data_IF_109806621052
#
_entry.id   IF_109806621052
#
_cell.length_a   1.000
_cell.length_b   1.000
_cell.length_c   1.000
_cell.angle_alpha   90.00
_cell.angle_beta   90.00
_cell.angle_gamma   90.00
#
_symmetry.space_group_name_H-M   'P 1'
#
loop_
_entity.id
_entity.type
_entity.pdbx_description
1 polymer ?
#
# COMPACT_ATOMS: atom_id res chain seq x y z
N UNK A 1 35.70 24.86 19.18
CA UNK A 1 36.57 24.88 19.58
C UNK A 1 36.56 23.53 20.30
N UNK A 2 37.44 22.36 20.28
CA UNK A 2 37.51 20.98 21.18
C UNK A 2 37.88 21.12 22.77
N UNK A 3 38.80 22.48 22.67
CA UNK A 3 39.45 22.58 23.89
C UNK A 3 39.31 24.69 23.87
N UNK A 4 40.21 24.79 25.38
CA UNK A 4 40.16 26.41 25.32
C UNK A 4 41.26 26.39 24.68
N UNK A 5 41.11 27.45 23.43
CA UNK A 5 42.19 28.04 23.16
C UNK A 5 42.02 29.92 23.39
N UNK A 6 43.67 30.08 23.67
CA UNK A 6 43.80 31.38 23.64
C UNK A 6 43.80 32.00 22.40
N UNK A 7 43.33 32.95 21.58
CA UNK A 7 43.38 33.89 20.63
C UNK A 7 44.57 34.94 20.34
N UNK A 8 44.98 35.41 19.35
CA UNK A 8 45.95 36.23 19.47
C UNK A 8 46.34 37.41 19.87
N UNK A 9 44.74 37.76 20.26
CA UNK A 9 44.73 39.35 21.25
C UNK A 9 43.99 39.03 22.67
N UNK A 10 44.73 37.40 23.00
CA UNK A 10 44.23 37.37 24.39
C UNK A 10 42.72 37.03 24.88
N UNK A 11 42.03 36.87 24.12
CA UNK A 11 40.80 36.44 24.68
C UNK A 11 40.83 34.68 24.30
N UNK A 12 39.53 34.35 25.40
CA UNK A 12 39.91 32.98 25.38
C UNK A 12 38.39 32.44 24.59
N UNK A 13 38.72 31.44 23.23
CA UNK A 13 37.56 30.49 23.58
C UNK A 13 37.26 29.31 23.72
N UNK A 14 36.04 29.41 24.84
CA UNK A 14 36.16 28.23 25.19
C UNK A 14 36.07 26.54 24.49
N UNK A 15 36.66 25.40 25.35
CA UNK A 15 35.71 24.39 24.64
C UNK A 15 34.17 24.31 24.55
N UNK A 16 33.88 23.72 23.32
CA UNK A 16 32.53 23.28 22.47
C UNK A 16 32.23 25.22 22.68
N UNK A 17 33.23 26.09 22.44
CA UNK A 17 32.71 27.34 22.10
C UNK A 17 32.48 28.16 20.23
N UNK A 18 30.88 28.13 20.40
CA UNK A 18 30.67 28.42 18.88
C UNK A 18 31.38 29.36 18.07
N UNK A 19 31.94 29.12 17.11
CA UNK A 19 32.35 30.41 16.25
C UNK A 19 31.91 30.29 14.96
N UNK A 20 31.61 29.74 13.97
CA UNK A 20 30.99 30.17 12.97
C UNK A 20 29.63 29.94 12.55
N UNK A 21 28.59 29.52 12.36
CA UNK A 21 27.63 28.84 12.05
C UNK A 21 27.68 29.17 9.93
N UNK A 22 27.80 28.55 9.48
CA UNK A 22 27.86 28.43 7.92
C UNK A 22 26.73 27.52 7.30
N UNK A 23 25.96 27.76 6.59
CA UNK A 23 25.29 27.52 5.54
C UNK A 23 25.67 26.51 4.22
N UNK A 24 25.53 25.41 3.97
CA UNK A 24 25.83 24.64 2.52
C UNK A 24 25.03 25.42 1.28
N UNK A 25 25.34 25.42 0.27
CA UNK A 25 25.10 26.09 -1.18
C UNK A 25 24.32 24.81 -1.64
N UNK A 26 24.19 25.13 -2.74
CA UNK A 26 23.22 24.48 -3.97
C UNK A 26 24.36 23.28 -4.44
N UNK A 27 25.17 23.05 -4.41
CA UNK A 27 26.62 22.42 -4.26
C UNK A 27 26.89 21.01 -2.90
N UNK A 28 26.07 21.25 -1.74
CA UNK A 28 26.21 20.61 -0.98
C UNK A 28 28.07 21.65 -0.50
N UNK A 29 28.14 22.18 -0.55
CA UNK A 29 29.48 22.90 -0.06
C UNK A 29 29.28 24.22 0.64
N UNK A 30 29.96 24.28 1.98
CA UNK A 30 30.32 24.86 3.32
C UNK A 30 31.75 25.59 3.31
N UNK A 31 31.77 26.80 3.58
CA UNK A 31 33.06 27.66 3.75
C UNK A 31 33.36 28.17 4.96
N UNK A 32 33.70 28.17 6.16
CA UNK A 32 34.33 29.03 7.07
C UNK A 32 34.80 30.06 6.41
N UNK A 33 34.04 31.72 7.20
CA UNK A 33 34.75 32.87 6.67
C UNK A 33 35.89 33.58 7.66
N UNK A 34 35.49 33.12 8.97
CA UNK A 34 36.14 33.47 10.24
C UNK A 34 37.70 33.33 10.37
N UNK A 35 38.43 33.97 10.76
CA UNK A 35 39.99 33.24 10.67
C UNK A 35 40.11 32.68 12.27
N UNK A 36 40.91 31.59 11.88
CA UNK A 36 40.71 30.91 12.77
C UNK A 36 41.95 30.70 13.87
N UNK A 37 42.12 30.71 15.03
CA UNK A 37 43.41 30.49 15.76
C UNK A 37 44.16 29.29 15.51
N UNK A 38 44.97 29.03 15.78
CA UNK A 38 45.85 27.95 16.05
C UNK A 38 45.11 26.74 16.83
N UNK A 39 44.77 25.47 16.26
CA UNK A 39 44.11 24.77 17.82
C UNK A 39 43.35 23.66 16.57
N UNK A 40 42.40 22.80 17.92
CA UNK A 40 41.30 21.86 17.54
C UNK A 40 40.08 22.23 17.45
N UNK A 41 39.35 21.75 16.50
CA UNK A 41 38.20 22.24 16.67
C UNK A 41 36.97 21.11 15.88
N UNK A 42 36.65 21.35 15.74
CA UNK A 42 34.86 20.45 14.92
C UNK A 42 34.00 21.28 14.48
N UNK A 43 33.46 20.41 13.38
CA UNK A 43 31.94 20.65 12.70
C UNK A 43 30.83 19.96 13.38
N UNK A 44 30.09 20.40 13.69
CA UNK A 44 28.57 19.66 13.79
C UNK A 44 27.41 20.38 13.07
N UNK A 45 26.50 19.44 11.92
CA UNK A 45 25.25 19.76 11.84
C UNK A 45 24.63 20.32 12.95
N UNK A 46 23.60 21.53 12.82
CA UNK A 46 22.88 22.04 13.30
C UNK A 46 21.63 22.36 13.41
N UNK A 47 21.30 21.66 11.51
CA UNK A 47 19.67 21.95 11.24
C UNK A 47 20.53 21.02 9.72
N UNK A 48 18.90 20.10 8.86
CA UNK A 48 19.35 19.85 8.06
C UNK A 48 17.59 20.39 7.14
N UNK A 49 17.70 19.95 5.96
CA UNK A 49 16.35 19.54 5.29
C UNK A 49 15.70 18.92 6.25
N UNK A 50 13.90 19.39 5.91
CA UNK A 50 13.24 18.09 6.30
C UNK A 50 13.29 16.67 6.32
N UNK A 51 13.43 16.50 5.16
CA UNK A 51 13.32 15.29 4.54
C UNK A 51 14.34 14.23 5.42
N UNK A 52 15.52 14.71 6.24
CA UNK A 52 16.71 13.60 6.58
C UNK A 52 16.09 14.24 8.09
N UNK A 53 17.45 13.00 8.53
CA UNK A 53 18.16 12.48 9.99
C UNK A 53 18.54 13.58 10.19
N UNK A 54 18.40 14.59 11.18
CA UNK A 54 19.85 15.28 11.40
C UNK A 54 21.03 14.52 11.84
N UNK A 55 22.56 14.83 11.24
CA UNK A 55 23.39 14.29 11.84
C UNK A 55 24.44 14.31 13.22
N UNK A 56 24.16 13.81 13.91
CA UNK A 56 24.42 14.29 15.07
C UNK A 56 25.89 14.24 15.87
N UNK A 57 26.70 13.79 14.66
CA UNK A 57 28.23 13.55 14.49
C UNK A 57 28.74 15.17 14.69
N UNK A 58 30.03 14.74 15.60
CA UNK A 58 30.97 15.47 14.79
C UNK A 58 32.28 15.09 14.22
N UNK A 59 32.97 16.63 13.31
CA UNK A 59 33.57 16.09 12.23
C UNK A 59 34.78 17.18 12.96
N UNK A 60 36.44 16.76 13.46
CA UNK A 60 37.20 17.18 14.22
C UNK A 60 38.02 17.97 13.23
N UNK A 61 39.24 18.94 13.26
CA UNK A 61 40.03 18.97 12.73
C UNK A 61 40.92 19.91 13.03
N UNK A 62 41.99 20.00 12.58
CA UNK A 62 42.71 20.63 13.53
C UNK A 62 43.57 21.57 12.82
N UNK A 63 43.95 23.22 12.82
CA UNK A 63 44.66 24.31 12.29
C UNK A 63 45.79 24.72 12.83
N UNK A 64 47.03 24.17 12.28
CA UNK A 64 48.23 24.18 12.52
C UNK A 64 48.98 25.01 11.81
N UNK A 65 50.88 25.72 12.31
CA UNK A 65 51.30 26.20 11.06
C UNK A 65 52.08 25.94 10.81
N UNK A 66 51.55 25.83 9.54
CA UNK A 66 52.32 25.40 8.02
C UNK A 66 53.63 25.63 7.59
N UNK A 67 53.96 26.82 8.39
CA UNK A 67 55.59 27.47 8.00
C UNK A 67 55.11 28.51 7.57
N UNK A 68 56.71 29.27 7.32
CA UNK A 68 56.56 31.02 6.95
C UNK A 68 56.36 31.18 5.50
N UNK A 69 56.25 30.13 4.78
CA UNK A 69 56.04 30.30 3.29
C UNK A 69 54.79 30.03 2.70
N UNK A 70 53.77 29.02 3.82
CA UNK A 70 52.45 29.39 3.73
C UNK A 70 51.15 30.80 3.75
N UNK A 71 50.70 31.34 2.83
CA UNK A 71 50.01 32.48 3.62
C UNK A 71 48.65 32.18 3.45
N UNK A 72 48.15 31.16 2.95
CA UNK A 72 46.76 30.26 3.24
C UNK A 72 47.03 28.83 3.88
N UNK A 73 46.11 28.02 4.35
CA UNK A 73 46.13 26.63 4.90
C UNK A 73 45.02 26.21 4.08
N UNK A 74 44.77 25.32 3.42
CA UNK A 74 43.24 24.73 2.95
C UNK A 74 43.10 23.47 4.33
N UNK A 75 42.12 23.74 4.88
CA UNK A 75 41.47 22.22 5.98
C UNK A 75 40.28 21.55 5.40
N UNK A 76 40.41 20.40 5.26
CA UNK A 76 39.28 19.78 4.83
C UNK A 76 38.73 19.06 6.06
N UNK A 77 37.78 19.35 6.06
CA UNK A 77 36.63 18.81 7.60
C UNK A 77 36.43 17.40 6.98
N UNK A 78 36.04 16.46 7.75
CA UNK A 78 35.84 14.92 7.57
C UNK A 78 37.02 14.26 6.57
N UNK A 79 38.20 14.78 6.42
CA UNK A 79 39.52 14.43 5.83
C UNK A 79 38.89 14.35 4.35
N UNK A 80 38.11 15.44 3.72
CA UNK A 80 37.57 15.79 2.85
C UNK A 80 36.69 14.74 2.06
N UNK A 81 36.11 13.91 2.85
CA UNK A 81 34.60 12.77 2.32
C UNK A 81 33.49 13.89 2.64
N UNK A 82 32.56 13.61 2.11
CA UNK A 82 31.37 14.26 2.16
C UNK A 82 30.47 13.59 3.66
N UNK A 83 30.14 14.77 4.51
CA UNK A 83 28.71 14.67 5.26
C UNK A 83 27.71 14.14 4.57
N UNK A 84 27.02 13.29 5.42
CA UNK A 84 25.78 12.28 4.79
C UNK A 84 24.91 12.66 5.72
N UNK A 85 23.35 12.58 5.15
CA UNK A 85 22.40 12.43 6.45
C UNK A 85 21.31 11.20 5.76
N UNK A 86 20.59 10.53 6.50
CA UNK A 86 19.89 9.56 6.44
C UNK A 86 18.38 10.23 5.94
N UNK A 87 17.65 9.86 4.62
CA UNK A 87 16.64 9.91 4.92
C UNK A 87 15.61 9.13 5.94
N UNK A 88 14.43 10.04 6.00
CA UNK A 88 13.08 9.93 7.13
C UNK A 88 12.68 8.86 6.09
N UNK A 89 12.44 7.96 7.18
CA UNK A 89 11.35 6.89 6.48
C UNK A 89 10.38 6.22 7.76
N UNK A 90 9.62 5.67 7.32
CA UNK A 90 8.19 4.69 7.76
C UNK A 90 7.80 3.92 6.77
N UNK A 91 6.77 3.14 7.68
CA UNK A 91 5.96 1.49 7.82
C UNK A 91 4.43 2.51 7.29
N UNK A 92 4.13 1.69 6.37
CA UNK A 92 2.21 1.96 5.77
C UNK A 92 1.95 0.48 6.25
N UNK A 93 1.01 0.03 6.94
CA UNK A 93 0.04 -1.18 7.67
C UNK A 93 -1.00 -0.95 6.88
N UNK A 94 -1.76 -1.89 6.29
CA UNK A 94 -3.13 -2.02 5.94
C UNK A 94 -3.51 -3.37 6.19
N UNK A 95 -4.73 -3.45 6.52
CA UNK A 95 -5.87 -4.37 6.68
C UNK A 95 -6.91 -4.40 5.02
N UNK A 96 -7.04 -5.04 4.41
CA UNK A 96 -7.63 -5.80 3.26
C UNK A 96 -9.32 -6.35 4.09
N UNK A 97 -10.34 -5.44 3.85
CA UNK A 97 -11.29 -6.43 4.25
C UNK A 97 -12.63 -6.05 3.39
N UNK A 98 -13.55 -7.60 3.48
CA UNK A 98 -15.13 -6.98 3.08
C UNK A 98 -15.99 -5.91 3.73
N UNK A 99 -17.05 -5.90 3.18
CA UNK A 99 -17.85 -4.85 4.12
C UNK A 99 -18.30 -5.68 5.50
N UNK A 100 -17.79 -6.52 5.95
CA UNK A 100 -18.43 -6.77 7.52
C UNK A 100 -16.96 -7.12 8.01
N UNK A 101 -15.95 -6.67 7.45
CA UNK A 101 -14.74 -6.37 7.91
C UNK A 101 -13.80 -7.86 7.98
N UNK A 102 -13.88 -8.97 7.38
CA UNK A 102 -13.17 -10.36 7.27
C UNK A 102 -12.10 -9.63 6.67
N UNK A 103 -11.09 -10.32 6.79
CA UNK A 103 -10.08 -10.25 6.36
C UNK A 103 -9.81 -10.53 4.68
N UNK A 104 -9.45 -10.12 4.01
CA UNK A 104 -9.61 -10.46 2.37
C UNK A 104 -7.95 -10.74 1.82
N UNK A 105 -7.57 -12.17 1.46
CA UNK A 105 -6.35 -12.14 0.68
C UNK A 105 -6.38 -11.83 -0.52
N UNK A 106 -4.97 -11.99 -1.64
CA UNK A 106 -4.66 -11.89 -2.87
C UNK A 106 -5.25 -10.59 -3.61
N UNK A 107 -5.60 -9.39 -2.30
CA UNK A 107 -5.69 -8.04 -3.13
C UNK A 107 -4.31 -7.66 -3.61
N UNK A 108 -4.30 -7.44 -4.53
CA UNK A 108 -2.98 -6.32 -4.94
C UNK A 108 -2.97 -4.94 -4.64
N UNK A 109 -2.34 -4.32 -3.79
CA UNK A 109 -2.46 -2.84 -3.66
C UNK A 109 -1.03 -2.12 -3.94
N UNK A 110 -1.15 -1.16 -4.88
CA UNK A 110 0.09 -0.03 -5.34
C UNK A 110 0.16 1.43 -4.37
N UNK A 111 1.53 1.49 -4.17
CA UNK A 111 1.74 2.61 -2.90
C UNK A 111 2.32 3.23 -4.45
N UNK A 112 1.99 4.99 -4.77
CA UNK A 112 2.15 5.54 -5.56
C UNK A 112 2.99 7.31 -5.03
N UNK A 113 3.51 7.95 -5.76
CA UNK A 113 3.54 9.12 -5.40
C UNK A 113 2.04 9.90 -5.76
N UNK A 114 2.00 11.04 -4.76
CA UNK A 114 0.69 11.75 -4.46
C UNK A 114 0.47 12.60 -6.16
N UNK A 115 0.81 12.69 -6.66
CA UNK A 115 0.59 13.60 -8.09
C UNK A 115 0.67 12.30 -9.40
N UNK A 116 0.49 10.86 -8.99
CA UNK A 116 0.42 10.13 -9.76
C UNK A 116 -1.11 10.01 -10.24
N UNK A 117 -1.58 9.71 -11.66
CA UNK A 117 -2.92 9.70 -12.57
C UNK A 117 -3.14 8.48 -13.15
N UNK A 118 -2.31 7.47 -13.32
CA UNK A 118 -1.89 6.26 -14.03
C UNK A 118 -1.52 5.35 -12.78
N UNK A 119 -2.81 4.39 -12.09
CA UNK A 119 -2.32 3.63 -11.16
C UNK A 119 -2.49 2.25 -11.99
N UNK A 120 -1.19 1.58 -12.00
CA UNK A 120 -0.56 0.14 -12.77
C UNK A 120 0.70 -0.28 -11.65
N UNK A 121 0.75 -1.37 -12.14
CA UNK A 121 2.29 -2.01 -11.24
C UNK A 121 3.48 -1.47 -11.60
N UNK A 122 3.09 -1.10 -13.12
CA UNK A 122 4.69 -0.83 -13.27
C UNK A 122 5.09 1.03 -13.21
N UNK A 123 3.92 1.64 -12.50
CA UNK A 123 4.04 3.05 -12.29
C UNK A 123 3.90 3.27 -10.14
N UNK A 124 3.87 1.71 -10.00
CA UNK A 124 4.07 1.86 -8.39
C UNK A 124 5.62 2.00 -7.64
N UNK A 125 5.56 2.68 -6.86
CA UNK A 125 6.93 2.32 -5.83
C UNK A 125 7.19 1.34 -5.18
N UNK A 126 5.87 0.69 -5.02
CA UNK A 126 5.91 -0.51 -4.59
C UNK A 126 4.43 -1.27 -5.18
N UNK A 127 4.13 -2.61 -4.72
CA UNK A 127 3.17 -3.46 -4.60
C UNK A 127 3.44 -4.39 -3.39
N UNK A 128 2.25 -4.43 -2.69
CA UNK A 128 1.50 -5.30 -1.76
C UNK A 128 0.45 -6.49 -2.05
N UNK A 129 0.36 -8.14 -1.36
CA UNK A 129 -0.71 -8.61 -1.77
C UNK A 129 -0.61 -8.72 -0.19
N UNK A 130 -2.13 -8.81 0.10
CA UNK A 130 -3.17 -9.09 1.05
C UNK A 130 -2.59 -10.40 1.65
N UNK A 131 -2.65 -11.14 2.81
CA UNK A 131 -2.43 -12.38 3.37
C UNK A 131 -3.86 -12.94 3.88
N UNK A 132 -3.34 -14.06 4.35
CA UNK A 132 -4.71 -14.55 4.60
C UNK A 132 -6.05 -14.23 5.81
N UNK A 133 -4.91 -12.93 6.73
CA UNK A 133 -5.86 -12.12 7.37
C UNK A 133 -6.26 -10.40 7.08
N UNK A 134 -5.82 -10.46 5.64
CA UNK A 134 -5.86 -9.41 4.79
C UNK A 134 -4.73 -8.32 5.34
N UNK A 135 -3.92 -8.78 5.83
CA UNK A 135 -2.79 -8.06 6.01
C UNK A 135 -2.16 -7.38 4.93
N UNK A 136 -1.32 -6.38 5.04
CA UNK A 136 -0.13 -6.33 4.42
C UNK A 136 0.25 -4.50 4.46
N UNK A 137 1.58 -4.61 3.79
CA UNK A 137 2.73 -3.70 3.98
C UNK A 137 3.76 -3.00 3.42
N UNK A 138 3.66 -1.69 3.81
CA UNK A 138 4.87 -0.93 2.42
C UNK A 138 6.14 -0.42 3.78
N UNK A 139 7.55 -1.02 4.02
CA UNK A 139 8.45 -1.21 5.06
C UNK A 139 9.51 0.18 4.12
N UNK A 140 9.73 1.08 4.51
CA UNK A 140 10.95 1.75 3.89
C UNK A 140 10.46 2.87 2.87
N UNK A 141 9.39 3.14 3.24
CA UNK A 141 8.25 4.39 2.74
C UNK A 141 8.82 5.45 3.07
N UNK A 142 9.76 6.08 2.18
CA UNK A 142 10.61 7.84 2.21
C UNK A 142 10.04 8.83 2.16
N UNK A 143 10.15 9.71 3.30
CA UNK A 143 9.28 10.88 3.48
C UNK A 143 8.84 11.10 2.24
N UNK A 144 7.27 12.21 2.70
CA UNK A 144 6.44 12.98 1.38
C UNK A 144 4.89 12.26 1.81
N UNK A 145 4.32 12.56 0.71
CA UNK A 145 2.65 11.91 0.48
C UNK A 145 2.77 11.20 -0.45
N UNK A 146 2.22 10.40 -0.37
CA UNK A 146 2.09 8.96 -1.00
C UNK A 146 0.52 8.64 -1.49
N UNK A 147 0.22 8.26 -2.29
CA UNK A 147 -1.64 7.50 -2.21
C UNK A 147 -1.11 6.00 -2.12
N UNK A 148 -2.31 5.46 -2.16
CA UNK A 148 -2.71 3.72 -2.16
C UNK A 148 -3.93 3.64 -2.72
N UNK A 149 -3.29 2.67 -4.04
CA UNK A 149 -4.84 2.20 -4.88
C UNK A 149 -4.56 0.77 -5.09
N UNK A 150 -6.02 0.45 -4.87
CA UNK A 150 -5.96 -1.52 -5.24
C UNK A 150 -6.11 -1.26 -6.96
N UNK A 151 -5.32 -2.33 -7.35
CA UNK A 151 -4.70 -3.13 -8.48
C UNK A 151 -5.54 -4.14 -8.93
N UNK A 152 -5.71 -5.22 -8.12
CA UNK A 152 -6.37 -6.24 -8.56
C UNK A 152 -7.46 -6.76 -6.84
N UNK A 153 -8.17 -6.87 -7.08
CA UNK A 153 -9.51 -7.10 -6.34
C UNK A 153 -9.10 -8.54 -5.88
N UNK A 154 -9.86 -9.59 -4.78
CA UNK A 154 -9.83 -10.80 -4.90
C UNK A 154 -11.23 -11.31 -5.54
N UNK A 155 -11.02 -12.63 -5.88
CA UNK A 155 -12.17 -12.81 -6.54
C UNK A 155 -13.25 -13.08 -5.94
N UNK A 156 -14.73 -12.77 -6.71
CA UNK A 156 -15.89 -12.38 -6.13
C UNK A 156 -15.73 -10.83 -5.16
N UNK A 157 -15.26 -9.88 -5.47
CA UNK A 157 -15.20 -8.71 -5.20
C UNK A 157 -14.49 -7.78 -6.20
N UNK A 158 -15.75 -6.41 -5.70
CA UNK A 158 -15.46 -5.31 -6.96
C UNK A 158 -14.17 -5.08 -6.66
N UNK A 159 -13.42 -4.44 -7.25
CA UNK A 159 -12.57 -3.57 -7.52
C UNK A 159 -12.68 -2.22 -7.30
N UNK A 160 -12.04 -1.31 -5.99
CA UNK A 160 -12.05 -0.16 -5.14
C UNK A 160 -11.59 0.48 -6.35
N UNK A 161 -12.56 1.93 -6.40
CA UNK A 161 -11.85 2.87 -6.90
C UNK A 161 -11.67 4.06 -6.46
N UNK A 162 -11.19 3.39 -4.88
CA UNK A 162 -10.95 4.57 -3.83
C UNK A 162 -8.86 4.73 -4.01
N UNK A 163 -8.98 6.06 -3.79
CA UNK A 163 -7.49 6.93 -3.64
C UNK A 163 -7.09 7.09 -2.12
N UNK A 164 -6.02 6.13 -1.75
CA UNK A 164 -6.18 6.63 -0.36
C UNK A 164 -4.65 7.57 0.21
N UNK A 165 -4.75 8.85 0.54
CA UNK A 165 -3.82 9.47 0.92
C UNK A 165 -3.13 8.85 2.10
N UNK A 166 -1.78 9.05 2.01
CA UNK A 166 -0.87 8.64 2.90
C UNK A 166 0.17 9.56 3.17
N UNK A 167 1.12 10.16 4.63
CA UNK A 167 2.03 10.86 4.73
C UNK A 167 2.94 10.29 5.70
N UNK A 168 4.26 10.49 5.46
CA UNK A 168 5.01 9.72 6.35
C UNK A 168 6.09 10.97 6.27
N UNK A 169 5.96 11.58 7.54
CA UNK A 169 6.87 12.43 8.23
C UNK A 169 7.93 12.83 9.02
N UNK A 170 7.70 11.26 9.52
CA UNK A 170 8.33 10.93 10.83
C UNK A 170 9.48 9.80 10.95
N UNK A 171 10.61 9.72 11.54
CA UNK A 171 11.70 8.24 11.19
C UNK A 171 10.57 7.35 12.08
N UNK A 172 10.57 5.99 11.42
CA UNK A 172 9.63 5.44 12.27
C UNK A 172 8.47 5.26 12.46
N UNK A 173 7.78 6.14 11.60
CA UNK A 173 6.31 6.44 11.35
C UNK A 173 5.66 5.11 11.04
N UNK A 174 4.70 4.72 11.62
CA UNK A 174 3.68 3.29 11.14
C UNK A 174 2.26 3.95 10.86
N UNK A 175 1.78 4.14 9.57
CA UNK A 175 0.37 4.93 9.01
C UNK A 175 0.00 3.78 9.27
N UNK A 176 -1.24 3.36 9.77
CA UNK A 176 -2.11 2.42 9.77
C UNK A 176 -3.54 2.60 9.03
N UNK A 177 -3.88 1.82 7.78
CA UNK A 177 -5.15 2.09 6.95
C UNK A 177 -6.05 0.81 7.11
N UNK A 178 -7.08 0.89 6.21
CA UNK A 178 -8.14 -0.10 6.00
C UNK A 178 -8.60 0.27 5.09
N UNK A 179 -8.58 -0.82 3.96
CA UNK A 179 -9.35 -1.10 2.46
C UNK A 179 -10.77 -1.93 2.58
N UNK A 180 -11.85 -1.67 2.60
CA UNK A 180 -12.76 -2.64 2.38
C UNK A 180 -13.06 -3.14 0.55
N UNK A 181 -14.02 -3.97 0.39
CA UNK A 181 -14.13 -4.29 -1.15
C UNK A 181 -15.83 -4.74 -0.61
N UNK A 182 -16.61 -4.95 -1.78
CA UNK A 182 -18.11 -5.12 -1.68
C UNK A 182 -17.60 -6.03 -2.27
N UNK A 183 -19.07 -7.80 -1.93
CA UNK A 183 -18.58 -8.73 -2.72
C UNK A 183 -19.73 -8.62 -4.38
N UNK A 184 -19.43 -9.13 -4.94
CA UNK A 184 -20.24 -9.33 -6.26
C UNK A 184 -21.45 -10.21 -6.17
N UNK A 185 -22.97 -10.06 -6.66
CA UNK A 185 -24.08 -10.57 -6.44
C UNK A 185 -24.63 -10.67 -7.89
N UNK A 186 -25.19 -11.98 -8.20
CA UNK A 186 -25.68 -12.05 -9.41
C UNK A 186 -27.03 -12.56 -9.36
N UNK A 187 -27.82 -12.61 -10.45
CA UNK A 187 -29.35 -13.06 -10.19
C UNK A 187 -29.35 -14.18 -11.22
N UNK A 188 -29.92 -14.92 -11.16
CA UNK A 188 -30.12 -16.11 -11.69
C UNK A 188 -31.72 -16.23 -12.51
N UNK A 189 -31.61 -16.74 -14.07
CA UNK A 189 -33.73 -16.87 -14.26
C UNK A 189 -32.87 -17.88 -15.50
N UNK A 190 -34.37 -18.33 -15.33
CA UNK A 190 -34.64 -19.54 -16.05
C UNK A 190 -35.97 -19.73 -16.95
N UNK A 191 -35.97 -19.94 -17.90
CA UNK A 191 -36.96 -19.85 -18.62
C UNK A 191 -37.41 -21.55 -19.14
N UNK A 192 -38.85 -21.98 -18.51
CA UNK A 192 -39.41 -23.11 -18.67
C UNK A 192 -40.02 -23.99 -19.59
N UNK A 193 -39.98 -24.44 -20.72
CA UNK A 193 -40.47 -24.29 -21.68
C UNK A 193 -40.77 -25.95 -22.08
N UNK A 194 -41.69 -26.22 -23.13
CA UNK A 194 -42.15 -27.10 -23.60
C UNK A 194 -40.79 -28.00 -24.79
N UNK A 195 -40.52 -29.45 -24.52
CA UNK A 195 -39.61 -29.59 -25.31
C UNK A 195 -39.63 -30.08 -26.87
N UNK A 196 -41.19 -29.84 -27.39
CA UNK A 196 -41.18 -30.52 -28.50
C UNK A 196 -42.28 -28.89 -29.28
N UNK A 197 -42.25 -28.06 -27.97
CA UNK A 197 -43.19 -26.70 -28.25
C UNK A 197 -42.19 -25.56 -28.11
N UNK A 198 -41.13 -24.70 -27.79
CA UNK A 198 -40.07 -24.37 -26.91
C UNK A 198 -40.67 -22.96 -27.31
N UNK A 199 -41.95 -22.65 -27.71
CA UNK A 199 -42.63 -21.43 -27.36
C UNK A 199 -43.64 -21.23 -26.57
N UNK A 200 -43.84 -22.46 -26.37
CA UNK A 200 -44.56 -22.88 -25.07
C UNK A 200 -44.48 -22.84 -23.72
N UNK A 201 -44.37 -21.83 -23.02
CA UNK A 201 -43.91 -21.53 -21.97
C UNK A 201 -44.67 -22.63 -20.51
N UNK A 202 -44.06 -23.16 -19.56
CA UNK A 202 -44.61 -23.85 -18.71
C UNK A 202 -44.36 -23.27 -17.26
N UNK A 203 -45.71 -23.60 -16.84
CA UNK A 203 -45.99 -23.09 -14.95
C UNK A 203 -46.13 -24.27 -14.30
N UNK A 204 -45.68 -23.44 -13.19
CA UNK A 204 -45.60 -24.53 -11.78
C UNK A 204 -44.65 -25.61 -11.93
N UNK A 205 -43.64 -25.54 -12.20
CA UNK A 205 -42.31 -26.07 -12.08
C UNK A 205 -41.59 -25.84 -10.38
N UNK A 206 -40.87 -26.50 -9.89
CA UNK A 206 -40.09 -26.00 -8.57
C UNK A 206 -38.49 -26.27 -9.23
N UNK A 207 -37.74 -25.40 -9.17
CA UNK A 207 -36.23 -25.15 -9.11
C UNK A 207 -35.68 -24.74 -7.77
N UNK A 208 -34.35 -25.64 -7.09
CA UNK A 208 -33.61 -25.46 -6.33
C UNK A 208 -32.67 -25.12 -6.77
N UNK A 209 -32.31 -24.31 -6.46
CA UNK A 209 -30.34 -23.46 -6.65
C UNK A 209 -29.53 -24.00 -5.45
N UNK A 210 -28.34 -24.87 -5.54
CA UNK A 210 -27.40 -25.45 -4.83
C UNK A 210 -26.06 -24.25 -5.18
N UNK A 211 -24.87 -24.28 -4.08
CA UNK A 211 -24.11 -23.37 -4.27
C UNK A 211 -22.36 -24.69 -4.60
N UNK A 212 -22.25 -24.59 -5.73
CA UNK A 212 -20.71 -25.65 -5.98
C UNK A 212 -19.63 -25.06 -4.61
N UNK A 213 -19.85 -25.65 -3.64
CA UNK A 213 -19.00 -25.53 -2.86
C UNK A 213 -17.31 -25.77 -3.00
N UNK A 214 -17.13 -26.70 -3.26
CA UNK A 214 -15.76 -27.46 -3.59
C UNK A 214 -15.31 -27.43 -5.19
N UNK A 215 -16.25 -26.24 -5.64
CA UNK A 215 -15.55 -26.04 -7.29
C UNK A 215 -15.30 -27.43 -8.00
N UNK A 216 -16.36 -28.65 -7.86
CA UNK A 216 -15.36 -29.64 -8.82
C UNK A 216 -16.54 -29.73 -10.46
N UNK A 217 -17.73 -28.67 -10.03
CA UNK A 217 -18.74 -28.62 -10.84
C UNK A 217 -19.33 -29.49 -11.50
N UNK A 218 -19.72 -30.69 -10.40
CA UNK A 218 -20.69 -31.96 -10.10
C UNK A 218 -21.22 -31.71 -8.74
N UNK A 219 -23.33 -31.60 -9.11
CA UNK A 219 -23.74 -31.60 -7.96
C UNK A 219 -23.74 -32.73 -6.56
N UNK A 220 -23.16 -32.43 -5.64
CA UNK A 220 -22.78 -33.55 -4.70
C UNK A 220 -23.20 -33.26 -3.28
N UNK A 221 -23.48 -34.25 -2.10
CA UNK A 221 -23.59 -34.17 -1.02
C UNK A 221 -23.01 -32.53 -0.10
N UNK A 222 -22.20 -32.38 -0.75
CA UNK A 222 -21.29 -31.37 -0.23
C UNK A 222 -21.74 -29.82 -0.56
N UNK A 223 -22.82 -29.24 -1.61
CA UNK A 223 -23.42 -28.16 -2.03
C UNK A 223 -24.15 -27.76 -1.10
N UNK A 224 -24.00 -26.50 -1.12
CA UNK A 224 -24.86 -25.87 -0.06
C UNK A 224 -26.71 -25.52 -0.69
N UNK A 225 -27.13 -25.76 -0.54
CA UNK A 225 -28.58 -25.24 -0.66
C UNK A 225 -28.72 -24.03 -0.37
N UNK A 226 -28.65 -22.97 -1.76
CA UNK A 226 -29.14 -21.70 -1.68
C UNK A 226 -30.37 -21.14 -1.81
N UNK A 227 -31.22 -22.15 -1.97
CA UNK A 227 -33.22 -22.27 -1.95
C UNK A 227 -34.26 -22.27 -3.02
N UNK A 228 -35.23 -21.71 -3.24
CA UNK A 228 -35.97 -22.15 -4.86
C UNK A 228 -36.10 -20.93 -5.21
N UNK A 229 -35.83 -21.33 -6.78
CA UNK A 229 -36.46 -19.68 -7.73
C UNK A 229 -37.92 -19.62 -7.75
N UNK A 230 -38.09 -18.53 -7.80
CA UNK A 230 -39.74 -18.05 -7.81
C UNK A 230 -40.10 -18.01 -9.22
N UNK A 231 -41.21 -18.06 -9.69
CA UNK A 231 -41.94 -17.84 -11.29
C UNK A 231 -42.40 -16.52 -10.87
N UNK A 232 -41.36 -15.53 -11.73
CA UNK A 232 -42.12 -14.39 -11.85
C UNK A 232 -43.07 -14.04 -13.15
N UNK A 233 -43.35 -14.84 -13.60
CA UNK A 233 -43.84 -14.33 -14.99
C UNK A 233 -44.30 -16.14 -15.36
N UNK A 234 -45.32 -16.53 -16.36
CA UNK A 234 -45.61 -17.47 -16.83
C UNK A 234 -44.37 -18.06 -17.49
N UNK A 235 -43.51 -19.37 -16.59
CA UNK A 235 -42.47 -20.47 -17.03
C UNK A 235 -40.92 -19.42 -16.81
N UNK A 236 -41.32 -18.51 -16.57
CA UNK A 236 -39.70 -17.61 -16.10
C UNK A 236 -39.56 -17.61 -14.76
N UNK A 237 -38.60 -18.46 -14.08
CA UNK A 237 -38.17 -18.68 -12.35
C UNK A 237 -37.02 -17.92 -12.29
N UNK A 238 -36.40 -16.72 -11.14
CA UNK A 238 -35.39 -16.12 -10.91
C UNK A 238 -35.17 -16.44 -9.41
N UNK A 239 -34.00 -16.19 -9.49
CA UNK A 239 -33.12 -16.25 -7.52
C UNK A 239 -32.73 -14.48 -8.06
N UNK A 240 -32.78 -13.76 -6.91
CA UNK A 240 -31.62 -12.62 -7.25
C UNK A 240 -30.63 -13.21 -5.90
N UNK A 241 -29.75 -12.07 -5.89
CA UNK A 241 -29.01 -11.58 -4.77
C UNK A 241 -28.18 -12.90 -4.26
N UNK A 242 -27.51 -13.61 -5.46
CA UNK A 242 -26.78 -14.85 -5.40
C UNK A 242 -25.08 -14.70 -5.66
N UNK A 243 -24.18 -14.39 -4.39
CA UNK A 243 -23.46 -14.26 -4.65
C UNK A 243 -22.41 -15.26 -5.69
N UNK A 244 -21.15 -14.14 -5.77
CA UNK A 244 -20.53 -14.76 -6.96
C UNK A 244 -19.92 -16.06 -6.43
N UNK A 245 -19.93 -17.20 -7.89
CA UNK A 245 -19.53 -18.27 -7.94
C UNK A 245 -20.22 -19.38 -8.80
N UNK A 246 -19.50 -20.64 -8.92
CA UNK A 246 -20.88 -21.26 -9.92
C UNK A 246 -22.30 -22.25 -9.01
N UNK A 247 -22.98 -22.45 -9.21
CA UNK A 247 -24.31 -22.52 -8.84
C UNK A 247 -24.56 -23.94 -10.22
N UNK A 248 -25.76 -24.53 -9.39
CA UNK A 248 -26.72 -25.56 -9.72
C UNK A 248 -28.00 -25.56 -9.58
N UNK A 249 -28.46 -25.66 -10.46
CA UNK A 249 -29.79 -25.57 -11.00
C UNK A 249 -30.52 -27.02 -11.48
N UNK A 250 -31.21 -27.04 -10.52
CA UNK A 250 -32.19 -28.84 -10.16
C UNK A 250 -33.53 -28.48 -10.36
N UNK A 251 -34.62 -29.44 -11.31
CA UNK A 251 -35.67 -29.39 -11.46
C UNK A 251 -35.59 -30.58 -9.85
N UNK A 252 -37.08 -30.00 -9.45
CA UNK A 252 -37.69 -30.97 -8.10
C UNK A 252 -39.47 -31.05 -8.41
N UNK A 253 -39.75 -30.51 -9.53
CA UNK A 253 -40.90 -31.00 -9.34
C UNK A 253 -41.36 -30.38 -10.83
N UNK A 254 -41.59 -31.27 -11.61
CA UNK A 254 -42.10 -30.68 -13.08
C UNK A 254 -43.94 -30.00 -13.32
N UNK A 255 -44.02 -29.71 -13.92
CA UNK A 255 -45.18 -29.05 -14.45
C UNK A 255 -46.33 -30.00 -14.88
N UNK A 256 -47.53 -29.78 -14.40
CA UNK A 256 -48.56 -31.17 -14.71
C UNK A 256 -48.60 -31.53 -16.01
N UNK A 257 -48.47 -32.31 -15.96
CA UNK A 257 -48.49 -33.69 -17.21
C UNK A 257 -47.54 -33.85 -18.36
N UNK A 258 -45.47 -33.26 -17.71
CA UNK A 258 -44.53 -33.31 -17.91
C UNK A 258 -43.94 -34.27 -17.47
N UNK A 259 -42.66 -34.64 -17.55
CA UNK A 259 -41.61 -35.83 -16.70
C UNK A 259 -40.66 -34.59 -16.32
N UNK A 260 -39.88 -35.07 -15.09
CA UNK A 260 -39.42 -34.14 -14.34
C UNK A 260 -37.68 -34.60 -14.82
N UNK A 261 -37.16 -33.18 -14.92
CA UNK A 261 -36.07 -33.68 -15.24
C UNK A 261 -35.22 -33.66 -14.33
N UNK A 262 -34.49 -34.67 -14.10
CA UNK A 262 -33.28 -35.35 -13.35
C UNK A 262 -32.17 -34.81 -13.08
N UNK A 263 -31.81 -34.24 -14.16
CA UNK A 263 -29.93 -33.33 -14.46
C UNK A 263 -30.04 -32.14 -13.55
N UNK A 264 -29.22 -31.63 -13.02
CA UNK A 264 -28.24 -30.99 -12.58
C UNK A 264 -27.61 -29.34 -13.65
N UNK A 265 -28.10 -28.51 -13.72
CA UNK A 265 -27.34 -27.78 -14.65
C UNK A 265 -26.58 -26.54 -13.86
N UNK A 266 -25.02 -26.54 -14.45
CA UNK A 266 -24.44 -25.76 -13.66
C UNK A 266 -24.03 -24.34 -14.21
N UNK A 267 -24.12 -23.30 -13.93
CA UNK A 267 -23.84 -22.27 -14.32
C UNK A 267 -22.91 -21.38 -13.32
N UNK A 268 -22.01 -20.41 -13.92
CA UNK A 268 -20.78 -19.85 -13.63
C UNK A 268 -21.24 -18.76 -13.71
#
# INVERSE_FOLDING_TARGET
AQEDITAADGSIIPADGLLEIVSVDENGQAMCKTDLPFGSFYLKELSTDSHYLLNGETFPFSFEYGGPSLAVVEIAANNGEAVSNELIRGEIRGLKTDENGTGLSRAVIGLFQSDETEFTAENALATATSAEDGSFSFADVPFGDWVLKELESPAGFILSDEVIPVTVEEDGQVVEISLANERIYGNLRLTKVDKDYPDNKLTGAEFEVYRDTNGNKELDEGDELLGKMEETSTGIYEMAHILYGGVFVKETKAPEGFLLDENAYYVE
#
